data_IF_505354395479
#
_entry.id   IF_505354395479
#
_cell.length_a   1.000
_cell.length_b   1.000
_cell.length_c   1.000
_cell.angle_alpha   90.00
_cell.angle_beta   90.00
_cell.angle_gamma   90.00
#
_symmetry.space_group_name_H-M   'P 1'
#
loop_
_entity.id
_entity.type
_entity.pdbx_description
1 polymer ?
#
# COMPACT_ATOMS: atom_id res chain seq x y z
N UNK A 1 45.59 13.75 -19.19
CA UNK A 1 44.68 13.56 -18.19
C UNK A 1 44.14 14.50 -17.42
N UNK A 2 43.58 15.55 -17.66
CA UNK A 2 43.43 16.78 -17.15
C UNK A 2 42.00 16.54 -16.84
N UNK A 3 41.52 16.59 -17.34
CA UNK A 3 39.60 16.08 -17.42
C UNK A 3 39.20 14.75 -16.79
N UNK A 4 39.74 13.86 -16.70
CA UNK A 4 39.77 12.48 -16.05
C UNK A 4 38.91 12.74 -14.86
N UNK A 5 39.13 13.46 -13.57
CA UNK A 5 38.60 13.36 -12.60
C UNK A 5 37.32 14.16 -12.60
N UNK A 6 36.89 15.40 -13.72
CA UNK A 6 35.78 15.78 -13.76
C UNK A 6 34.98 15.06 -14.68
N UNK A 7 35.02 13.83 -15.13
CA UNK A 7 34.39 13.52 -16.43
C UNK A 7 33.74 11.78 -15.27
N UNK A 8 35.01 11.31 -13.81
CA UNK A 8 34.71 10.51 -13.47
C UNK A 8 33.76 11.11 -12.15
N UNK A 9 33.75 12.20 -12.00
CA UNK A 9 32.68 12.76 -11.06
C UNK A 9 31.21 12.81 -11.50
N UNK A 10 31.01 13.54 -13.30
CA UNK A 10 29.76 13.28 -13.72
C UNK A 10 29.27 11.81 -13.58
N UNK A 11 30.04 11.04 -14.23
CA UNK A 11 29.60 9.54 -14.63
C UNK A 11 29.39 8.97 -13.11
N UNK A 12 29.53 9.42 -11.91
CA UNK A 12 28.99 8.91 -10.73
C UNK A 12 27.83 9.65 -10.43
N UNK A 13 27.69 11.23 -10.35
CA UNK A 13 26.33 11.86 -10.21
C UNK A 13 25.41 11.00 -11.53
N UNK A 14 25.73 10.73 -12.60
CA UNK A 14 24.49 10.14 -13.51
C UNK A 14 24.02 8.85 -12.94
N UNK A 15 25.22 8.18 -12.25
CA UNK A 15 24.89 6.46 -11.53
C UNK A 15 24.19 6.65 -10.33
N UNK A 16 24.03 7.55 -9.63
CA UNK A 16 23.17 8.01 -8.54
C UNK A 16 22.09 8.23 -8.83
N UNK A 17 21.32 8.94 -9.79
CA UNK A 17 19.85 8.90 -10.09
C UNK A 17 18.95 7.71 -10.33
N UNK A 18 19.81 6.78 -11.08
CA UNK A 18 19.23 5.15 -11.08
C UNK A 18 19.28 4.85 -10.07
N UNK A 19 19.30 5.23 -8.70
CA UNK A 19 18.77 4.67 -7.73
C UNK A 19 17.38 5.08 -7.26
N UNK A 20 17.15 6.29 -7.64
CA UNK A 20 16.05 7.03 -7.57
C UNK A 20 14.91 6.29 -7.62
N UNK A 21 14.62 5.54 -8.65
CA UNK A 21 13.76 5.01 -9.28
C UNK A 21 13.09 3.23 -9.26
N UNK A 22 13.99 2.53 -7.81
CA UNK A 22 13.34 1.65 -7.07
C UNK A 22 12.63 1.50 -6.13
N UNK A 23 12.08 2.10 -6.02
CA UNK A 23 11.06 2.54 -4.93
C UNK A 23 9.43 2.55 -5.59
N UNK A 24 9.30 1.60 -6.38
CA UNK A 24 7.54 0.76 -6.56
C UNK A 24 7.78 0.28 -5.31
N UNK A 25 6.78 0.32 -4.16
CA UNK A 25 6.72 -0.29 -3.23
C UNK A 25 5.37 -1.24 -3.78
N UNK A 26 5.91 -2.85 -3.99
CA UNK A 26 5.06 -3.16 -4.49
C UNK A 26 3.90 -3.87 -3.13
N UNK A 27 3.25 -2.38 -2.90
CA UNK A 27 1.83 -2.73 -1.68
C UNK A 27 1.26 -3.27 -2.87
N UNK A 28 0.74 -5.08 -2.23
CA UNK A 28 0.02 -5.63 -2.70
C UNK A 28 -0.95 -4.71 -3.40
N UNK A 29 -1.46 -4.65 -4.82
CA UNK A 29 -2.23 -3.39 -5.27
C UNK A 29 -3.62 -3.82 -4.79
N UNK A 30 -4.12 -3.02 -3.12
CA UNK A 30 -4.80 -3.17 -2.28
C UNK A 30 -5.72 -2.53 -3.33
N UNK A 31 -7.39 -2.78 -3.48
CA UNK A 31 -8.33 -2.44 -4.68
C UNK A 31 -9.35 -2.53 -3.35
N UNK A 32 -10.58 -1.52 -3.77
CA UNK A 32 -11.44 -1.93 -3.50
C UNK A 32 -12.87 -2.89 -4.21
N UNK A 33 -12.00 -3.02 -5.02
CA UNK A 33 -13.53 -3.78 -6.09
C UNK A 33 -12.75 -4.90 -6.82
N UNK A 34 -11.70 -5.77 -6.90
CA UNK A 34 -10.56 -6.37 -6.80
C UNK A 34 -10.03 -7.17 -5.38
N UNK A 35 -9.71 -8.49 -5.69
CA UNK A 35 -8.40 -9.37 -4.97
C UNK A 35 -9.67 -9.88 -3.91
N UNK A 36 -9.39 -10.25 -2.38
CA UNK A 36 -10.47 -10.89 -1.93
C UNK A 36 -10.99 -9.25 -1.00
N UNK A 37 -12.15 -9.86 -0.53
CA UNK A 37 -12.76 -8.94 0.51
C UNK A 37 -12.10 -8.73 1.96
N UNK A 38 -10.43 -9.50 2.13
CA UNK A 38 -9.72 -9.03 3.04
C UNK A 38 -8.67 -8.03 2.79
N UNK A 39 -8.54 -8.10 1.68
CA UNK A 39 -7.92 -6.81 0.96
C UNK A 39 -8.93 -5.68 0.42
N UNK A 40 -10.01 -5.93 0.40
CA UNK A 40 -10.83 -4.72 0.00
C UNK A 40 -11.07 -4.15 1.48
N UNK A 41 -11.25 -4.96 2.28
CA UNK A 41 -11.14 -4.26 3.70
C UNK A 41 -10.00 -3.43 4.00
N UNK A 42 -8.78 -3.97 3.60
CA UNK A 42 -7.92 -3.03 4.28
C UNK A 42 -7.37 -1.97 3.14
N UNK A 43 -7.86 -1.96 2.01
CA UNK A 43 -7.96 -1.03 1.20
C UNK A 43 -8.96 0.29 1.60
N UNK A 44 -9.80 0.10 2.44
CA UNK A 44 -10.69 0.62 2.77
C UNK A 44 -10.19 1.64 3.96
N UNK A 45 -9.66 0.71 4.87
CA UNK A 45 -8.90 1.07 6.54
C UNK A 45 -7.56 2.02 6.07
N UNK A 46 -7.04 1.71 5.26
CA UNK A 46 -5.92 2.16 4.79
C UNK A 46 -5.86 3.80 4.26
N UNK A 47 -7.16 3.83 3.12
CA UNK A 47 -7.09 4.84 2.35
C UNK A 47 -8.45 5.89 3.02
N UNK A 48 -8.88 5.76 3.97
CA UNK A 48 -9.45 6.08 4.85
C UNK A 48 -9.35 7.39 5.90
N UNK A 49 -7.63 7.12 6.08
CA UNK A 49 -7.33 7.81 7.22
C UNK A 49 -6.82 9.33 6.94
N UNK A 50 -7.04 9.73 5.32
CA UNK A 50 -6.07 10.76 4.80
C UNK A 50 -7.21 12.03 4.46
N UNK A 51 -8.35 12.01 5.19
CA UNK A 51 -9.35 13.38 4.65
C UNK A 51 -9.67 14.14 6.05
N UNK A 52 -9.39 15.18 6.12
CA UNK A 52 -10.09 17.08 7.12
C UNK A 52 -11.66 16.46 6.73
N UNK A 53 -12.03 16.34 5.93
CA UNK A 53 -13.22 16.53 6.06
C UNK A 53 -14.64 15.35 6.00
N UNK A 54 -14.18 14.07 7.11
CA UNK A 54 -14.97 13.18 7.31
C UNK A 54 -14.76 12.64 8.58
N UNK A 55 -15.70 12.11 9.09
CA UNK A 55 -15.82 12.24 10.67
C UNK A 55 -14.79 10.73 10.70
N UNK A 56 -13.77 10.39 11.86
CA UNK A 56 -12.99 9.56 12.27
C UNK A 56 -13.64 8.35 12.79
N UNK A 57 -14.00 7.38 12.17
CA UNK A 57 -14.31 6.06 12.50
C UNK A 57 -13.08 5.60 13.14
N UNK A 58 -13.11 5.11 14.10
CA UNK A 58 -11.77 4.41 14.89
C UNK A 58 -11.74 3.29 14.10
N UNK A 59 -10.19 3.12 13.63
CA UNK A 59 -9.52 2.20 12.72
C UNK A 59 -9.99 0.94 14.10
N UNK A 60 -10.77 0.60 15.13
CA UNK A 60 -10.73 -0.17 16.00
C UNK A 60 -12.00 -0.91 15.44
N UNK A 61 -12.97 0.37 15.27
CA UNK A 61 -14.13 -0.81 14.78
C UNK A 61 -14.53 -1.07 13.29
N UNK A 62 -12.89 -0.06 12.50
CA UNK A 62 -13.32 -0.84 11.04
C UNK A 62 -12.64 -3.02 10.88
N UNK A 63 -11.68 -2.58 11.83
CA UNK A 63 -10.93 -3.90 12.09
C UNK A 63 -12.36 -4.66 12.68
N UNK A 64 -13.17 -4.41 13.39
CA UNK A 64 -14.02 -5.42 14.60
C UNK A 64 -15.38 -5.37 13.27
N UNK A 65 -15.60 -4.99 12.20
CA UNK A 65 -16.10 -4.84 11.09
C UNK A 65 -15.93 -6.03 10.21
N UNK A 66 -14.80 -6.11 9.85
CA UNK A 66 -13.93 -6.80 9.25
C UNK A 66 -13.70 -8.33 9.71
N UNK A 67 -13.69 -8.26 11.10
CA UNK A 67 -13.63 -10.15 11.57
C UNK A 67 -14.99 -10.38 11.68
N UNK A 68 -16.04 -9.55 12.00
CA UNK A 68 -16.94 -10.06 11.70
C UNK A 68 -17.75 -10.23 10.45
N UNK A 69 -17.62 -9.60 9.82
CA UNK A 69 -17.86 -10.11 7.96
C UNK A 69 -17.41 -11.25 7.74
N UNK A 70 -15.64 -11.74 7.74
CA UNK A 70 -15.13 -12.53 7.73
C UNK A 70 -15.68 -14.11 8.38
N UNK A 71 -15.70 -13.75 9.89
CA UNK A 71 -16.54 -14.81 10.68
C UNK A 71 -18.33 -15.54 10.04
N UNK A 72 -18.77 -14.42 9.55
CA UNK A 72 -19.80 -14.88 9.51
C UNK A 72 -19.76 -15.58 7.82
N UNK A 73 -19.01 -14.94 7.32
CA UNK A 73 -18.74 -15.63 5.74
C UNK A 73 -18.22 -17.21 6.14
N UNK A 74 -17.20 -17.39 7.13
CA UNK A 74 -16.68 -18.80 7.18
C UNK A 74 -18.24 -19.48 8.01
N UNK A 75 -19.03 -19.19 8.57
CA UNK A 75 -19.95 -19.77 9.23
C UNK A 75 -20.97 -20.12 7.68
N UNK A 76 -21.51 -19.56 6.77
CA UNK A 76 -22.03 -19.86 5.74
C UNK A 76 -21.19 -20.56 4.78
N UNK A 77 -20.05 -20.79 4.98
CA UNK A 77 -19.02 -21.60 4.03
C UNK A 77 -18.79 -22.96 4.77
N UNK A 78 -19.33 -22.94 6.19
CA UNK A 78 -19.09 -24.57 6.53
C UNK A 78 -21.00 -24.99 6.99
N UNK A 79 -21.67 -24.55 6.87
CA UNK A 79 -23.00 -24.77 6.21
C UNK A 79 -23.26 -25.21 5.17
N UNK A 80 -22.50 -25.25 3.80
CA UNK A 80 -22.63 -25.29 2.48
C UNK A 80 -22.38 -26.53 2.49
#
# INVERSE_FOLDING_TARGET
MKYFKPVAFVLLALFSIQLLSAQETNEDQLSLNEGTLDNQFEYVIQKSNNYQDYKVIKKTWLYALKAHTMDSLKAIQSDL
#
